data_IF_079883711115
#
_entry.id   IF_079883711115
#
_cell.length_a   1.000
_cell.length_b   1.000
_cell.length_c   1.000
_cell.angle_alpha   90.00
_cell.angle_beta   90.00
_cell.angle_gamma   90.00
#
_symmetry.space_group_name_H-M   'P 1'
#
loop_
_entity.id
_entity.type
_entity.pdbx_description
1 polymer ?
#
# COMPACT_ATOMS: atom_id res chain seq x y z
N UNK A 1 -9.62 -8.60 -5.70
CA UNK A 1 -9.39 -9.85 -4.63
C UNK A 1 -8.63 -8.65 -3.27
N UNK A 2 -9.00 -8.89 -2.38
CA UNK A 2 -8.20 -8.47 -1.53
C UNK A 2 -7.64 -8.91 -0.15
N UNK A 3 -6.78 -8.50 -0.40
CA UNK A 3 -5.40 -9.34 0.37
C UNK A 3 -5.12 -8.96 1.63
N UNK A 4 -5.27 -7.45 2.34
CA UNK A 4 -5.15 -7.14 3.51
C UNK A 4 -6.25 -5.91 3.88
N UNK A 5 -6.80 -5.75 5.55
CA UNK A 5 -7.29 -5.10 6.09
C UNK A 5 -6.39 -4.78 7.27
N UNK A 6 -6.28 -3.69 7.61
CA UNK A 6 -5.44 -2.91 9.25
C UNK A 6 -6.51 -2.20 9.32
N UNK A 7 -6.68 -2.02 10.72
CA UNK A 7 -7.41 -1.14 11.75
C UNK A 7 -6.58 -0.69 12.82
N UNK A 8 -6.00 0.45 12.89
CA UNK A 8 -4.89 1.11 14.09
C UNK A 8 -6.36 2.26 14.48
N UNK A 9 -6.98 1.73 16.06
CA UNK A 9 -7.63 2.60 16.60
C UNK A 9 -6.69 3.93 17.39
N UNK A 10 -6.95 5.25 17.39
CA UNK A 10 -6.51 6.35 17.78
C UNK A 10 -6.22 6.36 19.58
N UNK A 11 -5.32 6.58 20.10
CA UNK A 11 -4.95 5.61 21.69
C UNK A 11 -4.48 7.53 22.23
N UNK A 12 -4.96 8.27 21.43
CA UNK A 12 -5.33 9.36 22.63
C UNK A 12 -3.46 10.18 21.97
N UNK A 13 -2.92 9.30 21.83
CA UNK A 13 -1.29 10.21 21.46
C UNK A 13 -0.97 10.27 19.85
N UNK A 14 -1.45 8.78 19.34
CA UNK A 14 -1.55 8.59 17.99
C UNK A 14 -2.77 9.08 17.10
N UNK A 15 -2.45 8.98 15.87
CA UNK A 15 -3.63 9.28 14.94
C UNK A 15 -3.96 7.63 14.62
N UNK A 16 -5.51 7.41 14.64
CA UNK A 16 -5.81 6.63 13.81
C UNK A 16 -5.53 6.44 12.18
N UNK A 17 -5.69 4.89 11.79
CA UNK A 17 -5.35 4.33 10.53
C UNK A 17 -6.06 3.38 10.28
N UNK A 18 -6.32 3.18 8.73
CA UNK A 18 -6.96 2.31 8.27
C UNK A 18 -6.26 1.72 6.89
N UNK A 19 -6.60 1.09 6.52
CA UNK A 19 -5.79 0.39 5.56
C UNK A 19 -6.29 -0.58 4.86
N UNK A 20 -6.90 -0.77 3.46
CA UNK A 20 -7.11 -2.33 2.52
C UNK A 20 -6.56 -2.04 1.25
N UNK A 21 -6.10 -3.45 1.25
CA UNK A 21 -5.17 -3.46 -0.37
C UNK A 21 -6.12 -4.78 -1.00
N UNK A 22 -6.06 -4.39 -2.21
CA UNK A 22 -6.92 -5.13 -2.95
C UNK A 22 -5.75 -5.47 -4.73
N UNK A 23 -6.23 -6.49 -5.44
CA UNK A 23 -5.20 -6.43 -6.65
C UNK A 23 -6.44 -7.37 -7.25
N UNK A 24 -5.87 -6.89 -8.86
CA UNK A 24 -6.41 -7.36 -9.96
C UNK A 24 -5.92 -7.85 -11.26
N UNK A 25 -6.16 -8.39 -12.09
CA UNK A 25 -5.17 -9.04 -13.28
C UNK A 25 -5.92 -8.85 -14.54
N UNK A 26 -5.91 -8.11 -15.68
CA UNK A 26 -5.86 -7.71 -16.53
C UNK A 26 -5.50 -8.44 -17.60
N UNK A 27 -5.97 -9.58 -17.78
CA UNK A 27 -5.35 -11.24 -18.66
C UNK A 27 -5.39 -10.49 -20.40
N UNK A 28 -6.04 -9.52 -21.19
CA UNK A 28 -6.21 -9.22 -22.04
C UNK A 28 -4.40 -8.33 -22.37
N UNK A 29 -4.23 -7.52 -21.04
CA UNK A 29 -3.44 -6.32 -21.25
C UNK A 29 -2.11 -6.77 -20.62
N UNK A 30 -2.13 -7.99 -19.88
CA UNK A 30 -0.92 -8.46 -19.06
C UNK A 30 -0.49 -7.94 -18.00
N UNK A 31 -1.30 -7.00 -17.37
CA UNK A 31 -1.38 -6.21 -16.40
C UNK A 31 -1.97 -6.71 -15.01
N UNK A 32 -1.01 -6.41 -14.00
CA UNK A 32 -1.56 -6.48 -12.69
C UNK A 32 -1.35 -5.46 -11.66
N UNK A 33 -2.26 -4.92 -11.26
CA UNK A 33 -2.95 -3.61 -11.04
C UNK A 33 -3.00 -3.85 -8.78
N UNK A 34 -2.43 -3.11 -8.07
CA UNK A 34 -2.47 -3.46 -6.30
C UNK A 34 -3.28 -1.88 -6.31
N UNK A 35 -3.88 -1.78 -5.40
CA UNK A 35 -4.63 -0.69 -4.81
C UNK A 35 -4.65 -1.05 -3.18
N UNK A 36 -3.97 0.13 -2.75
CA UNK A 36 -4.02 0.84 -0.81
C UNK A 36 -5.19 1.57 -1.00
N UNK A 37 -6.14 1.00 -0.56
CA UNK A 37 -7.03 2.27 0.20
C UNK A 37 -6.02 2.62 1.80
N UNK A 38 -6.37 3.78 1.63
CA UNK A 38 -5.75 4.44 2.98
C UNK A 38 -6.44 5.65 3.85
N UNK A 39 -6.56 5.59 4.91
CA UNK A 39 -7.31 6.48 5.65
C UNK A 39 -6.38 6.98 6.96
N UNK A 40 -6.45 8.05 6.97
CA UNK A 40 -6.06 8.23 8.79
C UNK A 40 -6.75 9.30 9.45
N UNK A 41 -6.90 9.35 10.68
CA UNK A 41 -7.96 9.78 11.04
C UNK A 41 -7.54 10.65 12.68
N UNK A 42 -7.65 11.59 13.18
CA UNK A 42 -7.94 11.86 14.31
C UNK A 42 -8.91 12.59 15.22
N UNK A 43 -9.09 12.91 16.24
CA UNK A 43 -10.09 13.84 17.21
C UNK A 43 -9.67 15.57 16.64
N UNK A 44 -8.22 15.51 16.39
CA UNK A 44 -7.61 17.12 15.71
C UNK A 44 -7.44 17.24 14.80
N UNK A 45 -7.85 17.09 13.20
CA UNK A 45 -7.58 17.25 12.23
C UNK A 45 -8.34 16.03 11.05
N UNK A 46 -9.55 15.83 11.95
CA UNK A 46 -10.48 14.79 11.13
C UNK A 46 -10.06 13.90 10.38
N UNK A 47 -10.14 13.66 8.77
CA UNK A 47 -10.15 12.63 8.41
C UNK A 47 -9.57 12.90 6.85
N UNK A 48 -8.65 11.96 6.54
CA UNK A 48 -7.64 12.20 5.46
C UNK A 48 -8.09 10.85 4.30
N UNK A 49 -7.99 10.91 3.45
CA UNK A 49 -7.85 9.34 2.43
C UNK A 49 -7.10 9.75 1.20
N UNK A 50 -6.74 8.43 0.78
CA UNK A 50 -5.87 8.32 -0.48
C UNK A 50 -5.88 6.98 -1.27
N UNK A 51 -5.34 7.06 -2.17
CA UNK A 51 -5.81 5.32 -2.66
C UNK A 51 -4.55 5.48 -3.34
N UNK A 52 -3.29 4.46 -3.21
CA UNK A 52 -2.10 4.19 -3.81
C UNK A 52 -2.39 3.25 -4.80
N UNK A 53 -2.10 3.70 -6.13
CA UNK A 53 -2.38 2.28 -7.24
C UNK A 53 -0.86 2.14 -7.50
N UNK A 54 -0.79 0.62 -8.04
CA UNK A 54 0.37 0.73 -8.59
C UNK A 54 0.02 -0.09 -10.29
N UNK A 55 0.50 0.29 -10.83
CA UNK A 55 0.16 -0.58 -12.42
C UNK A 55 1.59 -1.33 -12.54
N UNK A 56 1.58 -2.63 -12.96
CA UNK A 56 2.60 -3.47 -12.85
C UNK A 56 2.67 -4.48 -14.42
N UNK A 57 3.11 -3.56 -15.57
CA UNK A 57 3.35 -4.40 -16.98
C UNK A 57 4.30 -5.48 -16.83
N UNK A 58 3.84 -6.70 -17.20
CA UNK A 58 5.20 -7.88 -17.25
C UNK A 58 5.98 -7.41 -18.01
N UNK A 59 5.94 -7.46 -19.52
CA UNK A 59 6.91 -7.40 -20.20
C UNK A 59 7.86 -5.75 -20.59
N UNK A 60 7.56 -4.74 -19.51
CA UNK A 60 8.06 -3.33 -19.32
C UNK A 60 8.40 -2.72 -18.53
N UNK A 61 9.00 -1.93 -18.58
CA UNK A 61 9.55 -1.56 -16.87
C UNK A 61 8.23 -0.09 -16.16
N UNK A 62 8.11 -0.99 -14.60
CA UNK A 62 6.88 -1.12 -14.14
C UNK A 62 6.49 0.31 -14.02
N UNK A 63 5.25 1.10 -14.29
CA UNK A 63 4.50 2.56 -14.19
C UNK A 63 4.27 2.56 -12.92
N UNK A 64 4.96 3.33 -12.06
CA UNK A 64 4.31 3.40 -10.51
C UNK A 64 3.39 5.27 -11.21
N UNK A 65 1.97 4.75 -10.65
CA UNK A 65 1.12 5.86 -10.93
C UNK A 65 0.54 6.22 -9.17
N UNK A 66 1.00 6.92 -8.25
CA UNK A 66 0.35 7.47 -6.93
C UNK A 66 -0.62 8.17 -7.04
N UNK A 67 -1.92 8.12 -7.13
CA UNK A 67 -3.01 8.55 -7.34
C UNK A 67 -3.51 8.99 -5.60
N UNK A 68 -2.97 10.12 -5.19
CA UNK A 68 -3.22 11.03 -3.95
C UNK A 68 -4.67 11.38 -4.37
N UNK A 69 -5.88 11.18 -2.94
CA UNK A 69 -6.54 11.87 -3.30
C UNK A 69 -6.33 13.16 -3.01
N UNK A 70 -7.16 14.64 -3.40
CA UNK A 70 -6.77 15.60 -3.74
C UNK A 70 -7.27 16.73 -2.30
N UNK A 71 -6.77 16.22 -1.17
CA UNK A 71 -6.66 17.01 -0.19
C UNK A 71 -6.16 16.59 1.33
N UNK A 72 -4.86 15.74 1.13
CA UNK A 72 -3.71 15.45 1.87
C UNK A 72 -3.13 16.60 2.38
N UNK A 73 -3.48 17.61 3.25
CA UNK A 73 -2.33 18.80 3.79
C UNK A 73 -1.40 17.94 4.48
N UNK A 74 -0.25 18.44 4.34
CA UNK A 74 0.82 18.48 5.86
C UNK A 74 1.34 16.51 6.10
N UNK A 75 0.56 16.44 7.37
CA UNK A 75 0.87 15.45 7.81
C UNK A 75 -0.01 14.05 6.72
N UNK A 76 -1.17 14.36 6.47
CA UNK A 76 -1.67 12.82 5.46
C UNK A 76 -0.91 12.83 4.87
N UNK A 77 -0.51 13.83 3.60
CA UNK A 77 0.57 13.67 2.33
C UNK A 77 1.90 12.93 2.87
N UNK A 78 2.68 13.02 4.08
CA UNK A 78 3.83 12.51 4.55
C UNK A 78 3.80 11.20 5.02
N UNK A 79 2.14 10.68 5.88
CA UNK A 79 1.97 9.21 5.80
C UNK A 79 2.08 8.63 4.32
N UNK A 80 0.76 9.26 3.61
CA UNK A 80 0.53 8.40 2.15
C UNK A 80 1.81 8.29 1.16
N UNK A 81 2.65 9.26 1.62
CA UNK A 81 3.98 9.34 0.51
C UNK A 81 4.67 8.05 1.25
N UNK A 82 5.38 7.73 2.66
CA UNK A 82 5.74 6.81 3.21
C UNK A 82 5.47 5.47 3.29
N UNK A 83 3.65 5.27 2.98
CA UNK A 83 3.19 4.08 2.76
C UNK A 83 3.53 3.32 1.38
N UNK A 84 3.22 4.19 0.50
CA UNK A 84 3.42 4.09 -1.15
C UNK A 84 4.57 3.47 -1.12
N UNK A 85 5.78 4.09 -0.81
CA UNK A 85 6.85 3.65 -0.91
C UNK A 85 7.24 2.29 -0.70
N UNK A 86 6.75 2.41 0.88
CA UNK A 86 6.95 0.57 1.44
C UNK A 86 6.08 -0.17 0.64
N UNK A 87 4.95 -0.27 0.00
CA UNK A 87 3.94 -0.86 -0.55
C UNK A 87 4.60 -1.58 -1.66
N UNK A 88 5.31 -0.13 -2.36
CA UNK A 88 5.82 -0.44 -3.94
C UNK A 88 7.05 -1.22 -3.82
N UNK A 89 8.15 -1.04 -2.36
CA UNK A 89 9.24 -2.46 -2.10
C UNK A 89 8.45 -3.56 -2.04
N UNK A 90 7.22 -4.23 -1.10
CA UNK A 90 6.85 -5.13 -1.45
C UNK A 90 6.14 -5.71 -2.29
N UNK A 91 5.84 -5.23 -3.00
CA UNK A 91 5.16 -5.31 -4.15
C UNK A 91 6.46 -6.07 -5.47
N UNK A 92 7.34 -5.42 -5.53
CA UNK A 92 8.80 -5.66 -5.89
C UNK A 92 9.35 -6.95 -5.55
N UNK A 93 9.61 -6.91 -4.45
CA UNK A 93 9.87 -7.84 -3.75
C UNK A 93 9.30 -9.92 -3.97
N UNK A 94 7.55 -9.33 -3.92
CA UNK A 94 6.70 -10.20 -4.03
C UNK A 94 6.58 -10.79 -5.33
N UNK A 95 7.02 -10.27 -6.90
CA UNK A 95 6.32 -10.40 -7.94
C UNK A 95 7.93 -11.00 -7.94
N UNK A 96 8.82 -10.53 -7.74
CA UNK A 96 10.98 -11.56 -7.67
C UNK A 96 10.46 -12.62 -7.26
N UNK A 97 10.23 -12.68 -5.90
CA UNK A 97 9.83 -14.35 -5.68
C UNK A 97 8.88 -15.17 -6.58
N UNK A 98 7.53 -14.70 -6.74
CA UNK A 98 6.61 -15.21 -7.68
C UNK A 98 7.10 -15.51 -8.97
N UNK A 99 8.32 -14.47 -9.79
CA UNK A 99 8.50 -15.31 -10.93
C UNK A 99 9.82 -16.00 -10.62
N UNK A 100 11.03 -15.98 -9.74
CA UNK A 100 11.94 -17.07 -9.36
C UNK A 100 11.04 -18.88 -8.92
N UNK A 101 10.16 -18.90 -8.40
CA UNK A 101 8.67 -19.49 -8.06
C UNK A 101 8.63 -20.22 -9.34
N UNK A 102 8.16 -19.38 -10.40
CA UNK A 102 7.50 -19.89 -11.81
C UNK A 102 7.94 -19.18 -12.72
N UNK A 103 9.32 -19.21 -13.45
CA UNK A 103 9.88 -18.61 -14.14
C UNK A 103 9.25 -18.83 -15.61
N UNK A 104 8.16 -20.16 -15.78
CA UNK A 104 7.67 -20.76 -17.04
C UNK A 104 6.16 -20.60 -17.05
N UNK A 105 5.59 -19.97 -15.83
CA UNK A 105 4.23 -20.33 -15.49
C UNK A 105 3.53 -18.29 -16.20
N UNK A 106 2.02 -18.98 -16.30
CA UNK A 106 1.61 -18.42 -16.31
C UNK A 106 1.58 -17.43 -15.66
N UNK A 107 1.05 -15.52 -16.26
CA UNK A 107 0.93 -14.60 -15.86
C UNK A 107 0.33 -13.93 -14.76
N UNK A 108 -0.80 -15.00 -15.36
CA UNK A 108 -1.98 -14.74 -14.08
C UNK A 108 -1.68 -15.46 -12.76
N UNK A 109 -1.01 -16.69 -13.01
CA UNK A 109 -0.68 -17.48 -11.73
C UNK A 109 0.72 -16.49 -10.81
N UNK A 110 1.56 -15.95 -11.66
CA UNK A 110 2.66 -15.42 -10.82
C UNK A 110 2.19 -14.14 -10.89
N UNK A 111 0.81 -13.53 -10.80
CA UNK A 111 0.40 -12.52 -10.27
C UNK A 111 -0.50 -12.67 -8.86
N UNK A 112 -1.33 -13.61 -9.29
CA UNK A 112 -1.64 -14.43 -7.99
C UNK A 112 -1.03 -14.78 -7.04
N UNK A 113 0.36 -15.53 -7.08
CA UNK A 113 1.54 -15.86 -5.95
C UNK A 113 1.80 -14.36 -5.40
N UNK A 114 1.77 -13.29 -6.26
CA UNK A 114 2.45 -12.27 -5.88
C UNK A 114 1.58 -11.43 -5.09
N UNK A 115 0.48 -11.37 -5.08
CA UNK A 115 -1.14 -11.36 -3.94
C UNK A 115 -0.69 -12.13 -3.05
N UNK A 116 -0.63 -13.20 -2.91
CA UNK A 116 -0.89 -14.01 -1.75
C UNK A 116 0.52 -13.49 -0.87
N UNK A 117 1.67 -13.38 -1.90
CA UNK A 117 2.77 -12.59 -0.70
C UNK A 117 2.81 -11.56 -0.14
N UNK A 118 2.11 -10.76 -0.94
CA UNK A 118 1.72 -9.33 -0.05
C UNK A 118 0.62 -9.38 0.89
N UNK A 119 -0.67 -10.46 0.59
CA UNK A 119 -1.12 -10.88 1.93
C UNK A 119 -0.40 -11.10 3.60
N UNK A 120 0.61 -12.06 3.15
CA UNK A 120 1.11 -12.82 4.14
C UNK A 120 2.19 -11.49 4.81
N UNK A 121 2.32 -10.22 4.08
CA UNK A 121 2.98 -9.02 4.62
C UNK A 121 2.36 -8.29 5.71
N UNK A 122 1.05 -8.61 5.85
CA UNK A 122 0.02 -8.03 6.65
C UNK A 122 0.60 -7.33 8.04
N UNK A 123 1.45 -8.02 8.98
CA UNK A 123 1.85 -7.50 9.84
C UNK A 123 2.98 -6.77 10.03
N UNK A 124 3.50 -6.80 9.06
CA UNK A 124 4.70 -5.50 8.69
C UNK A 124 4.34 -4.57 7.76
N UNK A 125 3.42 -4.33 7.05
CA UNK A 125 2.04 -2.81 6.92
C UNK A 125 1.72 -3.11 7.97
N UNK A 126 1.41 -3.04 8.85
CA UNK A 126 0.84 -2.37 9.95
C UNK A 126 2.05 -1.69 10.82
N UNK A 127 3.36 -2.52 11.48
CA UNK A 127 4.41 -2.19 11.53
C UNK A 127 4.30 -0.27 10.78
N UNK A 128 4.79 -0.73 9.28
CA UNK A 128 4.73 0.59 8.68
C UNK A 128 3.92 1.47 8.29
N UNK A 129 2.53 1.51 8.77
CA UNK A 129 1.14 2.48 8.79
C UNK A 129 1.62 3.22 10.53
N UNK A 130 2.04 2.69 11.39
CA UNK A 130 2.34 2.75 12.64
C UNK A 130 3.61 3.92 12.62
N UNK A 131 4.47 3.40 12.08
CA UNK A 131 6.15 4.00 11.93
C UNK A 131 5.85 5.22 11.26
N UNK A 132 4.90 5.25 9.82
CA UNK A 132 4.96 6.68 9.25
C UNK A 132 4.36 7.37 10.09
N UNK A 133 2.96 7.12 10.62
CA UNK A 133 1.76 8.10 11.97
C UNK A 133 2.79 8.40 12.80
N UNK A 134 3.63 8.03 13.28
CA UNK A 134 4.75 8.51 14.38
C UNK A 134 5.78 9.10 13.66
N UNK A 135 6.51 9.60 12.83
CA UNK A 135 7.31 10.05 12.34
C UNK A 135 6.69 11.43 11.51
N UNK A 136 5.61 11.45 11.04
CA UNK A 136 5.22 11.96 10.04
C UNK A 136 4.27 13.10 11.18
N UNK A 137 3.91 12.51 12.86
CA UNK A 137 3.45 13.65 13.56
C UNK A 137 4.29 14.31 14.17
N UNK A 138 5.81 13.39 14.50
CA UNK A 138 7.22 14.12 14.89
C UNK A 138 7.37 15.32 14.46
N UNK A 139 7.42 15.25 12.68
CA UNK A 139 7.74 16.33 11.91
C UNK A 139 6.96 17.63 12.18
N UNK A 140 5.68 17.17 12.42
CA UNK A 140 4.68 18.11 12.04
C UNK A 140 4.26 18.95 13.90
N UNK A 141 5.03 18.56 14.93
CA UNK A 141 5.08 19.60 16.54
C UNK A 141 3.58 18.85 16.87
N UNK A 142 2.94 17.46 16.12
CA UNK A 142 1.59 17.15 16.74
C UNK A 142 2.51 16.05 18.00
N UNK A 143 1.99 16.66 19.12
CA UNK A 143 2.01 15.63 20.36
C UNK A 143 1.02 15.66 21.15
#
# INVERSE_FOLDING_TARGET
>A
MRFIEINIDPDGILPGAYMVGSGEYDEKAEVGRVFYDVQVFSKDFGEYQARIEVEYKFDIRPAFMLHVSSQAAGYAACVFANIAKDVLNDLFECKQKADAASPKGPRSKIWSDTLACLGQKSAGHRAKLLAAITTCGIMLGLN
#
